data_IF_458073998039
#
_entry.id   IF_458073998039
#
_cell.length_a   1.000
_cell.length_b   1.000
_cell.length_c   1.000
_cell.angle_alpha   90.00
_cell.angle_beta   90.00
_cell.angle_gamma   90.00
#
_symmetry.space_group_name_H-M   'P 1'
#
loop_
_entity.id
_entity.type
_entity.pdbx_description
1 polymer ?
#
# COMPACT_ATOMS: atom_id res chain seq x y z
N UNK A 1 34.74 34.04 45.84
CA UNK A 1 35.64 35.04 44.40
C UNK A 1 35.71 33.92 44.04
N UNK A 2 34.84 33.36 43.01
CA UNK A 2 35.30 32.50 42.20
C UNK A 2 35.30 32.77 40.82
N UNK A 3 36.45 31.87 40.11
CA UNK A 3 36.57 31.67 38.96
C UNK A 3 35.93 30.10 38.35
N UNK A 4 34.72 30.68 37.75
CA UNK A 4 33.97 29.80 36.79
C UNK A 4 34.37 29.43 35.95
N UNK A 5 34.81 28.06 35.12
CA UNK A 5 34.97 27.94 34.11
C UNK A 5 34.37 27.74 32.90
N UNK A 6 34.32 28.67 31.98
CA UNK A 6 32.89 28.66 30.73
C UNK A 6 33.30 27.40 30.53
N UNK A 7 32.29 26.15 30.06
CA UNK A 7 32.39 24.97 29.28
C UNK A 7 31.23 25.45 28.20
N UNK A 8 31.37 25.92 26.75
CA UNK A 8 31.78 25.05 26.14
C UNK A 8 30.88 23.63 25.59
N UNK A 9 29.36 23.78 25.52
CA UNK A 9 29.14 22.51 25.48
C UNK A 9 28.32 23.21 24.41
N UNK A 10 28.18 21.71 23.03
CA UNK A 10 27.80 21.45 21.86
C UNK A 10 26.48 21.64 21.67
N UNK A 11 25.77 22.59 20.77
CA UNK A 11 24.52 22.14 20.52
C UNK A 11 24.18 21.11 19.91
N UNK A 12 23.58 20.88 20.28
CA UNK A 12 22.72 18.98 19.54
C UNK A 12 21.86 19.77 18.43
N UNK A 13 22.72 19.33 17.29
CA UNK A 13 21.68 19.45 15.98
C UNK A 13 20.97 18.57 16.16
N UNK A 14 19.68 18.82 16.30
CA UNK A 14 18.45 17.82 15.92
C UNK A 14 18.41 18.05 14.64
N UNK A 15 18.81 16.98 14.01
CA UNK A 15 18.12 16.75 12.86
C UNK A 15 16.87 16.07 12.71
N UNK A 16 16.11 17.43 12.78
CA UNK A 16 14.72 17.07 12.41
C UNK A 16 14.64 17.15 11.25
N UNK A 17 14.92 15.81 10.18
CA UNK A 17 14.82 15.18 8.98
C UNK A 17 12.72 15.19 9.28
N UNK A 18 12.55 16.03 7.91
CA UNK A 18 10.97 16.01 8.51
C UNK A 18 10.66 14.10 7.49
N UNK A 19 10.16 13.54 8.45
CA UNK A 19 9.50 12.27 7.56
C UNK A 19 8.49 12.32 7.30
N UNK A 20 8.65 12.92 6.28
CA UNK A 20 7.65 12.94 5.12
C UNK A 20 6.62 11.71 5.30
N UNK A 21 6.07 11.31 5.91
CA UNK A 21 4.68 10.21 6.22
C UNK A 21 4.16 10.90 4.62
N UNK A 22 3.95 9.83 3.69
CA UNK A 22 3.99 9.42 2.35
C UNK A 22 2.37 8.82 2.94
N UNK A 23 1.33 9.71 3.92
CA UNK A 23 -0.03 9.20 3.80
C UNK A 23 -0.54 8.75 2.59
N UNK A 24 -0.78 7.82 1.86
CA UNK A 24 -1.34 7.42 0.97
C UNK A 24 -2.70 8.49 0.90
N UNK A 25 -2.68 8.72 0.03
CA UNK A 25 -3.37 9.98 -0.27
C UNK A 25 -5.26 9.67 -0.69
N UNK A 26 -5.26 8.45 -0.13
CA UNK A 26 -6.58 8.25 0.67
C UNK A 26 -6.38 7.03 1.69
N UNK A 27 -7.07 7.40 2.87
CA UNK A 27 -6.80 6.56 4.46
C UNK A 27 -7.19 5.01 4.01
N UNK A 28 -5.95 4.07 3.40
CA UNK A 28 -6.43 2.79 2.56
C UNK A 28 -6.14 1.88 3.60
N UNK A 29 -6.61 0.99 3.85
CA UNK A 29 -6.34 0.03 4.95
C UNK A 29 -4.84 -0.32 4.92
N UNK A 30 -4.32 -0.26 6.41
CA UNK A 30 -3.16 -0.72 6.10
C UNK A 30 -2.40 -2.38 5.51
N UNK A 31 -3.54 -2.99 5.30
CA UNK A 31 -3.23 -4.48 4.35
C UNK A 31 -3.89 -4.11 3.33
N UNK A 32 -3.74 -3.42 2.65
CA UNK A 32 -4.16 -2.83 0.99
C UNK A 32 -3.01 -3.38 -0.54
N UNK A 33 -3.51 -4.55 -0.78
CA UNK A 33 -3.20 -4.92 -2.28
C UNK A 33 -3.00 -3.78 -3.08
N UNK A 34 -1.80 -3.61 -3.80
CA UNK A 34 -1.91 -2.63 -4.76
C UNK A 34 -1.50 -3.52 -6.42
N UNK A 35 -2.52 -3.17 -7.07
CA UNK A 35 -2.46 -3.93 -8.22
C UNK A 35 -2.07 -2.96 -9.49
N UNK A 36 -1.54 -2.82 -10.49
CA UNK A 36 -0.90 -2.13 -11.03
C UNK A 36 -1.42 -3.19 -12.75
N UNK A 37 -2.70 -2.15 -13.30
CA UNK A 37 -3.02 -3.14 -14.57
C UNK A 37 -2.90 -1.98 -15.65
N UNK A 38 -2.41 -2.47 -16.83
CA UNK A 38 -1.90 -2.06 -18.17
C UNK A 38 -2.07 -3.15 -19.31
N UNK A 39 -2.49 -2.13 -20.59
CA UNK A 39 -2.95 -2.86 -21.57
C UNK A 39 -2.66 -4.27 -22.11
N UNK A 40 -3.38 -5.72 -21.92
CA UNK A 40 -2.69 -6.55 -22.49
C UNK A 40 -2.53 -7.61 -20.95
N UNK A 41 -2.93 -6.99 -19.88
CA UNK A 41 -2.48 -7.63 -18.44
C UNK A 41 -3.50 -8.80 -18.95
N UNK A 42 -2.99 -9.92 -17.91
CA UNK A 42 -3.73 -10.78 -17.86
C UNK A 42 -4.82 -11.04 -16.57
N UNK A 43 -6.34 -10.52 -16.99
CA UNK A 43 -6.92 -10.02 -16.27
C UNK A 43 -7.57 -11.37 -15.00
N UNK A 44 -7.62 -12.63 -15.94
CA UNK A 44 -7.45 -13.81 -15.27
C UNK A 44 -6.98 -14.38 -14.02
N UNK A 45 -5.45 -13.84 -14.64
CA UNK A 45 -4.24 -14.48 -13.84
C UNK A 45 -4.35 -13.50 -12.27
N UNK A 46 -4.31 -12.14 -12.58
CA UNK A 46 -4.54 -10.71 -11.69
C UNK A 46 -5.55 -11.06 -10.71
N UNK A 47 -6.71 -11.54 -11.69
CA UNK A 47 -8.26 -11.78 -10.43
C UNK A 47 -7.88 -13.55 -9.64
N UNK A 48 -7.44 -14.11 -10.25
CA UNK A 48 -6.84 -15.54 -9.23
C UNK A 48 -6.15 -15.01 -8.35
N UNK A 49 -4.79 -14.35 -8.59
CA UNK A 49 -4.20 -13.73 -7.41
C UNK A 49 -4.65 -13.51 -6.30
N UNK A 50 -5.17 -11.91 -6.94
CA UNK A 50 -6.12 -11.19 -5.56
C UNK A 50 -7.01 -12.33 -4.75
N UNK A 51 -7.91 -12.83 -5.25
CA UNK A 51 -8.76 -13.82 -5.08
C UNK A 51 -8.14 -15.03 -3.83
N UNK A 52 -7.12 -15.47 -3.89
CA UNK A 52 -6.27 -16.19 -3.36
C UNK A 52 -5.97 -15.48 -2.12
N UNK A 53 -4.88 -14.34 -2.50
CA UNK A 53 -4.91 -13.36 -1.21
C UNK A 53 -6.10 -12.84 -0.58
N UNK A 54 -7.17 -12.95 -0.71
CA UNK A 54 -8.65 -12.24 0.09
C UNK A 54 -8.79 -13.49 0.68
N UNK A 55 -8.90 -15.08 0.23
CA UNK A 55 -9.29 -16.07 0.77
C UNK A 55 -8.09 -17.32 2.08
N UNK A 56 -7.00 -16.69 1.48
CA UNK A 56 -5.67 -17.91 2.12
C UNK A 56 -5.49 -16.53 3.75
N UNK A 57 -6.19 -17.45 4.48
CA UNK A 57 -5.95 -17.67 5.86
C UNK A 57 -5.34 -18.11 6.40
N UNK A 58 -3.77 -18.05 5.61
CA UNK A 58 -2.76 -19.00 5.78
C UNK A 58 -2.08 -18.24 6.96
N UNK A 59 -1.94 -19.01 8.11
CA UNK A 59 -1.47 -18.45 9.09
C UNK A 59 -0.15 -17.30 9.07
N UNK A 60 0.29 -17.56 7.72
CA UNK A 60 1.63 -17.22 7.61
C UNK A 60 1.79 -15.57 6.86
N UNK A 61 0.81 -15.46 6.16
CA UNK A 61 0.46 -14.34 5.21
C UNK A 61 -0.66 -13.29 5.43
N UNK A 62 0.15 -12.46 5.32
CA UNK A 62 -0.69 -10.75 5.64
C UNK A 62 -2.00 -11.00 5.17
N UNK A 63 -3.35 -11.09 5.87
CA UNK A 63 -4.73 -10.99 6.01
C UNK A 63 -5.02 -9.65 4.33
N UNK A 64 -5.14 -9.99 3.40
CA UNK A 64 -5.07 -8.77 2.67
C UNK A 64 -6.63 -8.63 2.88
N UNK A 65 -7.35 -7.01 3.61
CA UNK A 65 -8.88 -6.84 3.91
C UNK A 65 -9.55 -5.68 2.25
N UNK A 66 -7.79 -5.00 1.76
CA UNK A 66 -8.30 -4.44 0.49
C UNK A 66 -7.25 -4.44 -0.54
N UNK A 67 -8.18 -4.07 -2.11
CA UNK A 67 -7.64 -4.29 -3.07
C UNK A 67 -7.63 -2.83 -4.00
N UNK A 68 -6.75 -2.49 -4.74
CA UNK A 68 -7.08 -1.11 -5.30
C UNK A 68 -6.49 -1.58 -6.80
N UNK A 69 -6.90 -1.26 -7.87
CA UNK A 69 -6.78 -1.57 -9.07
C UNK A 69 -6.25 -0.32 -10.11
N UNK A 70 -5.20 -0.01 -9.98
CA UNK A 70 -4.60 1.15 -10.46
C UNK A 70 -4.52 1.01 -12.08
N UNK A 71 -5.12 2.00 -13.14
CA UNK A 71 -4.66 2.07 -14.72
C UNK A 71 -4.37 3.20 -15.19
N UNK A 72 -4.31 3.31 -16.21
CA UNK A 72 -3.84 4.41 -17.21
C UNK A 72 -4.06 4.10 -18.71
N UNK A 73 -5.08 5.13 -19.61
CA UNK A 73 -5.04 5.15 -20.79
C UNK A 73 -6.00 3.76 -21.28
N UNK A 74 -5.25 2.87 -22.06
CA UNK A 74 -6.11 1.56 -22.35
C UNK A 74 -6.19 0.68 -21.51
N UNK A 75 -5.77 0.78 -20.26
CA UNK A 75 -5.20 -0.13 -19.27
C UNK A 75 -6.96 -0.16 -18.30
N UNK A 76 -7.47 0.90 -18.42
CA UNK A 76 -9.01 1.50 -17.55
C UNK A 76 -10.04 0.20 -17.54
N UNK A 77 -9.98 -0.15 -18.99
CA UNK A 77 -11.56 -0.45 -19.28
C UNK A 77 -10.26 -2.57 -18.84
N UNK A 78 -9.24 -3.45 -18.68
CA UNK A 78 -9.13 -4.39 -18.27
C UNK A 78 -8.83 -4.06 -16.77
N UNK A 79 -8.92 -2.85 -15.71
CA UNK A 79 -8.55 -2.79 -14.93
C UNK A 79 -10.36 -2.66 -13.87
N UNK A 80 -10.87 -2.24 -14.44
CA UNK A 80 -12.51 -2.13 -14.33
C UNK A 80 -12.98 -3.59 -14.64
N UNK A 81 -12.82 -4.34 -15.27
CA UNK A 81 -12.84 -5.88 -15.75
C UNK A 81 -12.43 -6.68 -14.13
N UNK A 82 -11.07 -6.78 -13.95
CA UNK A 82 -10.27 -6.98 -12.77
C UNK A 82 -11.90 -7.09 -11.36
N UNK A 83 -11.93 -5.97 -11.67
CA UNK A 83 -12.41 -5.37 -10.39
C UNK A 83 -14.25 -5.78 -9.99
N UNK A 84 -14.72 -6.05 -11.18
CA UNK A 84 -15.84 -6.83 -11.20
C UNK A 84 -15.57 -8.13 -11.06
N UNK A 85 -14.70 -8.56 -11.76
CA UNK A 85 -14.27 -9.97 -11.48
C UNK A 85 -14.49 -10.55 -10.51
N UNK A 86 -13.10 -9.66 -9.43
CA UNK A 86 -13.43 -10.31 -8.23
C UNK A 86 -14.42 -9.97 -7.44
N UNK A 87 -15.15 -8.99 -7.50
CA UNK A 87 -16.26 -8.37 -6.56
C UNK A 87 -16.80 -9.75 -6.99
N UNK A 88 -17.48 -10.71 -8.23
CA UNK A 88 -18.38 -11.47 -8.35
C UNK A 88 -18.10 -12.53 -7.72
N UNK A 89 -16.70 -12.65 -7.52
CA UNK A 89 -16.28 -14.28 -6.81
C UNK A 89 -16.29 -14.46 -5.34
N UNK A 90 -15.66 -12.91 -5.14
CA UNK A 90 -15.95 -12.75 -3.40
C UNK A 90 -17.16 -12.25 -3.14
N UNK A 91 -18.16 -12.44 -3.79
CA UNK A 91 -19.46 -12.29 -3.01
C UNK A 91 -19.95 -13.40 -2.93
N UNK A 92 -19.41 -14.82 -3.64
CA UNK A 92 -19.70 -15.95 -4.41
C UNK A 92 -19.51 -17.19 -2.82
N UNK A 93 -18.26 -16.47 -2.04
CA UNK A 93 -17.93 -16.80 -0.79
C UNK A 93 -18.64 -16.81 0.54
#
# INVERSE_FOLDING_TARGET
>A
MDAAIEQYAPTETHNDTPTVSLSLPYGLHPSCLHMQVRSGSKTKNLVQFVIRKLISSDQNSTNIEQVTWNAFDDGISEAIACAEMAKRRSNRL
#
